data_IF_911062355259
#
_entry.id   IF_911062355259
#
_cell.length_a   1.000
_cell.length_b   1.000
_cell.length_c   1.000
_cell.angle_alpha   90.00
_cell.angle_beta   90.00
_cell.angle_gamma   90.00
#
_symmetry.space_group_name_H-M   'P 1'
#
loop_
_entity.id
_entity.type
_entity.pdbx_description
1 polymer ?
#
# COMPACT_ATOMS: atom_id res chain seq x y z
N UNK A 1 -13.69 24.08 18.76
CA UNK A 1 -12.60 24.36 17.66
C UNK A 1 -12.96 22.59 17.37
N UNK A 2 -13.84 22.04 16.18
CA UNK A 2 -13.85 20.75 16.33
C UNK A 2 -13.25 20.85 15.08
N UNK A 3 -12.10 19.77 14.65
CA UNK A 3 -11.65 19.31 13.35
C UNK A 3 -12.30 18.56 12.14
N UNK A 4 -12.39 19.44 11.19
CA UNK A 4 -13.11 19.44 10.11
C UNK A 4 -12.77 17.83 9.44
N UNK A 5 -11.67 17.47 10.04
CA UNK A 5 -11.20 16.10 9.16
C UNK A 5 -11.93 14.90 10.02
N UNK A 6 -12.20 15.26 11.05
CA UNK A 6 -12.69 14.07 12.23
C UNK A 6 -14.55 13.64 11.40
N UNK A 7 -15.01 14.23 10.62
CA UNK A 7 -16.07 14.49 9.65
C UNK A 7 -15.54 13.89 7.92
N UNK A 8 -14.51 13.64 7.75
CA UNK A 8 -14.06 12.84 6.68
C UNK A 8 -13.96 11.45 6.42
N UNK A 9 -14.31 11.23 5.06
CA UNK A 9 -14.63 9.06 5.27
C UNK A 9 -13.10 9.04 5.25
N UNK A 10 -13.69 7.76 6.06
CA UNK A 10 -12.67 6.85 6.03
C UNK A 10 -12.17 5.88 5.13
N UNK A 11 -10.87 6.37 4.46
CA UNK A 11 -10.74 5.89 2.90
C UNK A 11 -9.53 4.30 3.68
N UNK A 12 -8.91 4.38 4.38
CA UNK A 12 -8.28 3.10 4.64
C UNK A 12 -8.37 2.66 6.92
N UNK A 13 -8.45 1.64 6.92
CA UNK A 13 -8.47 0.52 8.39
C UNK A 13 -7.61 -0.14 7.95
N UNK A 14 -6.74 -0.51 9.19
CA UNK A 14 -5.90 -1.41 9.70
C UNK A 14 -6.55 -1.50 11.30
N UNK A 15 -7.19 -2.87 11.23
CA UNK A 15 -7.72 -3.28 12.52
C UNK A 15 -7.00 -4.30 13.18
N UNK A 16 -6.15 -4.03 14.30
CA UNK A 16 -5.23 -5.42 15.06
C UNK A 16 -4.55 -6.03 14.25
N UNK A 17 -3.61 -5.84 13.54
CA UNK A 17 -3.04 -6.35 12.37
C UNK A 17 -1.45 -6.80 13.22
N UNK A 18 -1.95 -8.11 13.16
CA UNK A 18 -0.59 -8.64 13.97
C UNK A 18 0.54 -9.89 13.16
N UNK A 19 1.31 -9.53 13.11
CA UNK A 19 2.49 -10.04 12.57
C UNK A 19 3.77 -10.65 13.20
N UNK A 20 3.94 -11.66 13.37
CA UNK A 20 5.03 -12.86 13.85
C UNK A 20 5.85 -13.58 12.46
N UNK A 21 7.41 -12.98 12.81
CA UNK A 21 8.25 -14.50 12.21
C UNK A 21 9.00 -14.84 12.69
N UNK A 22 8.87 -16.37 13.11
CA UNK A 22 9.21 -17.03 13.87
C UNK A 22 9.11 -16.68 15.43
N UNK A 23 9.72 -16.51 16.70
CA UNK A 23 9.53 -15.61 17.88
C UNK A 23 9.22 -14.17 18.20
N UNK A 24 9.66 -13.70 16.86
CA UNK A 24 9.53 -12.39 16.93
C UNK A 24 8.42 -11.68 16.23
N UNK A 25 7.84 -11.05 17.21
CA UNK A 25 6.75 -10.03 16.99
C UNK A 25 6.77 -8.42 16.06
N UNK A 26 6.76 -8.86 15.09
CA UNK A 26 6.69 -7.27 14.41
C UNK A 26 6.07 -6.59 14.52
N UNK A 27 4.64 -7.22 14.47
CA UNK A 27 3.57 -5.88 14.62
C UNK A 27 2.52 -6.91 15.90
N UNK A 28 2.20 -5.94 16.65
CA UNK A 28 1.28 -6.03 17.63
C UNK A 28 0.22 -5.51 17.68
N UNK A 29 -1.01 -6.51 17.09
CA UNK A 29 -2.30 -5.68 17.35
C UNK A 29 -2.46 -4.43 17.16
N UNK A 30 -1.78 -4.25 16.16
CA UNK A 30 -1.67 -1.94 14.99
C UNK A 30 -2.97 -2.26 14.46
N UNK A 31 -3.58 -1.14 15.17
CA UNK A 31 -4.77 -0.50 14.79
C UNK A 31 -4.60 0.94 14.03
N UNK A 32 -4.55 1.79 12.85
CA UNK A 32 -5.18 2.91 11.71
C UNK A 32 -5.76 3.65 11.54
N UNK A 33 -6.75 4.17 11.20
CA UNK A 33 -7.04 4.86 10.64
C UNK A 33 -6.57 6.25 9.72
N UNK A 34 -7.03 6.00 8.25
CA UNK A 34 -6.58 7.43 7.62
C UNK A 34 -8.00 7.89 6.85
N UNK A 35 -8.14 8.81 7.07
CA UNK A 35 -9.37 9.88 6.46
C UNK A 35 -8.83 9.85 4.98
N UNK A 36 -9.94 10.95 4.26
CA UNK A 36 -9.95 11.83 3.07
C UNK A 36 -9.07 12.69 3.31
N UNK A 37 -8.11 12.61 2.16
CA UNK A 37 -7.49 13.87 2.45
C UNK A 37 -6.27 14.31 3.68
N UNK A 38 -6.10 13.23 4.80
CA UNK A 38 -4.83 13.28 5.61
C UNK A 38 -3.85 12.80 4.91
N UNK A 39 -2.91 12.95 5.59
CA UNK A 39 -1.23 12.74 5.14
C UNK A 39 -0.65 11.89 6.98
N UNK A 40 -0.50 10.48 7.01
CA UNK A 40 0.01 10.26 7.91
C UNK A 40 1.43 9.76 7.97
N UNK A 41 2.43 10.10 9.07
CA UNK A 41 3.67 9.45 9.06
C UNK A 41 3.44 7.99 10.40
N UNK A 42 3.93 7.56 9.77
CA UNK A 42 4.26 6.04 10.43
C UNK A 42 5.68 6.73 10.89
N UNK A 43 6.18 6.60 12.38
CA UNK A 43 7.47 7.06 12.67
C UNK A 43 7.80 5.63 14.02
N UNK A 44 9.04 5.85 14.19
CA UNK A 44 9.31 4.58 14.99
C UNK A 44 11.44 3.85 14.51
N UNK A 45 11.66 3.65 15.54
CA UNK A 45 13.19 2.72 15.44
C UNK A 45 13.13 2.01 14.10
N UNK A 46 14.54 1.63 13.77
CA UNK A 46 14.73 0.56 13.10
C UNK A 46 13.95 -0.78 13.95
N UNK A 47 13.60 -1.88 12.93
CA UNK A 47 13.01 -3.02 13.51
C UNK A 47 11.67 -2.91 14.26
N UNK A 48 10.95 -1.59 14.41
CA UNK A 48 9.41 -1.30 14.61
C UNK A 48 8.13 -1.89 14.18
N UNK A 49 8.77 -2.41 12.79
CA UNK A 49 7.63 -3.16 12.51
C UNK A 49 6.85 -2.04 11.26
N UNK A 50 7.83 -1.36 11.01
CA UNK A 50 7.11 -0.04 9.93
C UNK A 50 6.90 -0.41 8.45
N UNK A 51 8.02 -1.21 8.28
CA UNK A 51 8.59 -2.04 6.91
C UNK A 51 7.45 -2.91 6.41
N UNK A 52 7.21 -3.87 7.90
CA UNK A 52 6.43 -5.03 7.86
C UNK A 52 4.71 -4.64 7.49
N UNK A 53 4.38 -3.32 8.55
CA UNK A 53 2.80 -2.94 8.15
C UNK A 53 2.60 -2.97 6.60
N UNK A 54 3.66 -1.78 5.77
CA UNK A 54 3.27 -1.44 4.97
C UNK A 54 3.52 -2.49 3.86
N UNK A 55 4.42 -3.33 4.04
CA UNK A 55 4.51 -4.92 3.56
C UNK A 55 2.79 -5.24 3.61
N UNK A 56 2.00 -5.78 4.66
CA UNK A 56 1.09 -6.28 5.08
C UNK A 56 -0.37 -5.40 3.93
N UNK A 57 0.06 -3.70 3.96
CA UNK A 57 -1.11 -3.29 3.11
C UNK A 57 -0.76 -3.42 1.86
N UNK A 58 0.34 -3.18 1.38
CA UNK A 58 0.47 -3.18 -0.07
C UNK A 58 0.42 -5.24 -0.60
N UNK A 59 0.13 -6.15 0.15
CA UNK A 59 0.07 -7.88 -0.03
C UNK A 59 1.30 -8.03 -0.01
N UNK A 60 2.29 -7.99 -0.18
CA UNK A 60 3.81 -8.43 -0.07
C UNK A 60 3.46 -9.59 1.38
N UNK A 61 3.21 -9.11 2.30
CA UNK A 61 3.10 -9.98 3.59
C UNK A 61 1.85 -10.18 3.80
N UNK A 62 1.14 -11.39 5.13
CA UNK A 62 -0.13 -11.80 4.79
C UNK A 62 0.13 -11.71 6.55
N UNK A 63 -0.78 -10.50 7.21
CA UNK A 63 -0.94 -10.87 8.82
C UNK A 63 -1.72 -11.90 9.33
N UNK A 64 -1.09 -12.51 10.71
CA UNK A 64 -1.80 -13.36 11.13
C UNK A 64 -3.04 -13.31 11.66
N UNK A 65 -3.73 -12.06 12.11
CA UNK A 65 -4.41 -11.85 12.53
C UNK A 65 -4.83 -10.35 12.27
N UNK A 66 -6.04 -9.87 12.32
CA UNK A 66 -6.44 -8.50 12.01
C UNK A 66 -7.17 -8.56 10.58
N UNK A 67 -7.52 -7.26 10.18
CA UNK A 67 -7.98 -7.05 8.68
C UNK A 67 -7.77 -5.61 8.49
N UNK A 68 -8.10 -5.60 6.82
CA UNK A 68 -7.39 -4.34 6.57
C UNK A 68 -8.37 -3.99 5.81
N UNK A 69 -8.98 -2.71 5.34
CA UNK A 69 -10.67 -2.29 4.41
C UNK A 69 -9.86 -1.02 3.94
N UNK A 70 -10.04 -1.02 2.65
CA UNK A 70 -9.95 -0.03 1.60
C UNK A 70 -11.37 0.57 1.27
N UNK A 71 -11.47 1.83 1.67
CA UNK A 71 -13.00 2.35 0.89
C UNK A 71 -14.07 1.73 1.55
N UNK A 72 -13.66 1.23 2.60
CA UNK A 72 -15.21 0.42 3.30
C UNK A 72 -15.20 -0.97 2.87
N UNK A 73 -14.35 -1.45 1.95
CA UNK A 73 -14.13 -3.18 1.63
C UNK A 73 -13.03 -3.44 2.19
N UNK A 74 -13.19 -4.87 2.55
CA UNK A 74 -12.04 -5.81 2.99
C UNK A 74 -11.04 -5.76 1.68
N UNK A 75 -9.90 -6.08 2.13
CA UNK A 75 -8.80 -5.98 1.21
C UNK A 75 -7.87 -7.56 1.30
N UNK A 76 -8.61 -8.20 0.43
CA UNK A 76 -7.65 -9.95 0.56
C UNK A 76 -6.27 -9.83 0.99
N UNK A 77 -6.23 -10.41 2.27
CA UNK A 77 -4.46 -10.30 2.24
C UNK A 77 -3.42 -11.44 1.07
N UNK A 78 -2.45 -10.84 1.45
CA UNK A 78 -1.30 -11.79 0.32
C UNK A 78 -1.09 -10.80 -0.86
N UNK A 79 -2.18 -10.18 -1.66
CA UNK A 79 -2.18 -10.29 -3.47
C UNK A 79 -2.02 -8.72 -3.60
N UNK A 80 -0.87 -8.11 -3.68
CA UNK A 80 -0.51 -6.85 -4.53
C UNK A 80 -1.31 -6.52 -5.73
N UNK A 81 -1.62 -7.63 -6.32
CA UNK A 81 -2.89 -6.61 -7.27
C UNK A 81 -4.07 -6.18 -6.86
N UNK A 82 -4.50 -6.53 -5.59
CA UNK A 82 -5.79 -6.39 -5.29
C UNK A 82 -5.48 -5.76 -4.35
N UNK A 83 -4.51 -4.90 -3.55
CA UNK A 83 -4.41 -3.73 -3.02
C UNK A 83 -3.92 -2.82 -4.33
N UNK A 84 -3.64 -2.91 -5.29
CA UNK A 84 -3.57 -1.88 -6.40
C UNK A 84 -5.11 -1.61 -6.88
N UNK A 85 -5.97 -2.83 -7.23
CA UNK A 85 -6.96 -2.53 -7.60
C UNK A 85 -8.05 -2.01 -6.52
N UNK A 86 -7.93 -2.18 -5.55
CA UNK A 86 -8.22 -1.26 -4.09
C UNK A 86 -7.93 0.02 -4.48
N UNK A 87 -7.10 0.69 -5.16
CA UNK A 87 -6.43 1.92 -5.13
C UNK A 87 -5.34 2.25 -4.18
N UNK A 88 -4.62 1.11 -3.51
CA UNK A 88 -3.70 1.75 -3.03
C UNK A 88 -2.23 1.41 -3.84
N UNK A 89 -1.42 2.43 -3.98
CA UNK A 89 -0.46 2.55 -4.63
C UNK A 89 1.08 2.66 -3.66
N UNK A 90 1.59 2.08 -3.57
CA UNK A 90 3.25 1.94 -3.34
C UNK A 90 4.56 2.18 -3.75
N UNK A 91 5.02 3.43 -3.16
CA UNK A 91 6.60 4.20 -3.59
C UNK A 91 7.47 3.11 -2.54
N UNK A 92 8.67 2.61 -3.02
CA UNK A 92 9.46 1.63 -2.85
C UNK A 92 10.57 2.38 -2.50
N UNK A 93 11.21 2.27 -1.34
CA UNK A 93 12.51 3.15 -0.49
C UNK A 93 13.32 3.37 -2.00
N UNK A 94 14.03 2.14 -2.66
CA UNK A 94 14.46 1.95 -3.97
C UNK A 94 13.67 1.96 -5.36
N UNK A 95 14.19 3.36 -6.02
CA UNK A 95 13.71 3.60 -7.43
C UNK A 95 13.51 2.45 -8.27
N UNK A 96 12.49 1.64 -8.63
CA UNK A 96 12.23 0.81 -9.05
C UNK A 96 11.73 1.49 -11.15
N UNK A 97 13.19 2.42 -11.18
CA UNK A 97 12.82 2.86 -12.79
C UNK A 97 13.36 1.91 -13.74
N UNK A 98 12.86 1.90 -14.83
CA UNK A 98 13.06 1.24 -16.36
C UNK A 98 14.28 2.44 -16.60
N UNK A 99 15.18 2.08 -16.79
CA UNK A 99 16.63 2.69 -17.18
C UNK A 99 16.56 2.73 -18.55
N UNK A 100 16.34 2.06 -19.27
CA UNK A 100 16.11 2.06 -20.78
C UNK A 100 14.99 2.72 -21.40
N UNK A 101 13.77 3.27 -20.61
CA UNK A 101 12.64 3.48 -20.99
C UNK A 101 12.45 5.08 -20.57
N UNK A 102 12.08 5.79 -21.70
CA UNK A 102 11.85 7.40 -21.72
C UNK A 102 11.00 7.54 -20.72
N UNK A 103 10.77 8.65 -20.04
CA UNK A 103 9.89 9.04 -18.21
C UNK A 103 8.58 9.02 -19.15
N UNK A 104 8.17 9.25 -20.17
CA UNK A 104 6.85 9.08 -20.43
C UNK A 104 6.28 7.48 -20.19
N UNK A 105 7.35 6.79 -20.74
CA UNK A 105 6.79 5.27 -20.66
C UNK A 105 7.14 5.02 -19.29
N UNK A 106 8.33 5.28 -18.52
CA UNK A 106 7.93 5.21 -17.28
C UNK A 106 6.88 5.27 -16.22
N UNK A 107 5.97 6.18 -16.89
CA UNK A 107 4.62 6.73 -16.41
C UNK A 107 3.69 5.95 -16.56
N UNK A 108 3.92 5.64 -17.92
CA UNK A 108 2.62 4.77 -18.37
C UNK A 108 2.42 3.44 -18.03
N UNK A 109 4.04 2.93 -17.60
CA UNK A 109 4.13 1.64 -17.00
C UNK A 109 3.22 1.04 -16.41
N UNK A 110 2.28 -0.05 -16.41
CA UNK A 110 1.45 -1.02 -15.41
C UNK A 110 0.37 -0.02 -15.80
N UNK A 111 0.12 0.85 -16.60
CA UNK A 111 -0.97 1.51 -16.58
C UNK A 111 -2.05 0.96 -17.82
N UNK A 112 -1.01 0.30 -18.93
CA UNK A 112 -1.51 -0.20 -20.24
C UNK A 112 -1.82 -1.67 -20.07
N UNK A 113 -2.69 -2.41 -20.91
CA UNK A 113 -2.49 -3.78 -21.21
C UNK A 113 -1.65 -4.25 -22.17
N UNK A 114 -0.77 -5.77 -21.67
CA UNK A 114 0.15 -6.17 -22.56
C UNK A 114 0.08 -6.26 -23.49
N UNK A 115 -1.54 -6.50 -23.93
CA UNK A 115 -2.64 -7.22 -24.72
C UNK A 115 -2.55 -5.37 -25.66
N UNK A 116 -2.62 -4.69 -25.76
CA UNK A 116 -2.69 -3.15 -26.50
C UNK A 116 -1.71 -3.24 -27.34
N UNK A 117 -2.37 -4.27 -28.19
CA UNK A 117 -1.42 -3.51 -29.75
C UNK A 117 -1.42 -2.35 -29.87
N UNK A 118 -0.42 -1.63 -29.58
CA UNK A 118 0.34 -0.02 -30.50
C UNK A 118 0.71 0.88 -29.70
N UNK A 119 2.14 0.75 -29.86
CA UNK A 119 3.15 1.82 -29.96
C UNK A 119 3.70 1.30 -31.07
N UNK A 120 3.29 1.68 -32.82
CA UNK A 120 4.68 1.94 -33.79
C UNK A 120 5.98 1.86 -33.40
N UNK A 121 6.78 1.10 -33.57
CA UNK A 121 8.49 1.07 -33.26
C UNK A 121 8.33 2.67 -34.41
N UNK A 122 8.67 3.51 -34.12
CA UNK A 122 9.76 4.80 -35.17
C UNK A 122 10.70 5.28 -34.09
N UNK A 123 11.80 4.84 -34.62
CA UNK A 123 12.92 5.22 -34.54
C UNK A 123 13.66 5.73 -32.98
#
# INVERSE_FOLDING_TARGET
MTDPKAKAEVVLRLDRITKSFGALRANDAISLTLRRGEVVALLGENGAGKTTLMNILFGHYVADSGAVEVFGHPLPPGQPRAALKAGVGMVHQHFTLAGNLTVLDNITLGTESLWSRGRGRTA
#
